data_IF_517415509412
#
_entry.id   IF_517415509412
#
_cell.length_a   1.000
_cell.length_b   1.000
_cell.length_c   1.000
_cell.angle_alpha   90.00
_cell.angle_beta   90.00
_cell.angle_gamma   90.00
#
_symmetry.space_group_name_H-M   'P 1'
#
loop_
_entity.id
_entity.type
_entity.pdbx_description
1 polymer ?
#
# COMPACT_ATOMS: atom_id res chain seq x y z
N UNK A 1 -5.15 -24.05 -11.76
CA UNK A 1 -6.36 -23.39 -10.46
C UNK A 1 -4.77 -23.19 -9.10
N UNK A 2 -4.54 -21.87 -9.82
CA UNK A 2 -3.78 -21.83 -8.52
C UNK A 2 -4.34 -21.19 -7.00
N UNK A 3 -4.07 -21.62 -6.29
CA UNK A 3 -4.55 -21.29 -5.46
C UNK A 3 -3.93 -19.74 -4.31
N UNK A 4 -5.43 -18.53 -4.49
CA UNK A 4 -5.03 -17.61 -3.79
C UNK A 4 -4.54 -17.56 -2.55
N UNK A 5 -3.15 -17.18 -2.47
CA UNK A 5 -2.47 -17.10 -1.39
C UNK A 5 -2.93 -16.79 0.18
N UNK A 6 -3.67 -17.16 1.19
CA UNK A 6 -4.23 -16.82 1.74
C UNK A 6 -3.43 -15.83 3.22
N UNK A 7 -1.93 -15.48 2.24
CA UNK A 7 -1.28 -14.56 3.16
C UNK A 7 -1.57 -13.45 3.42
N UNK A 8 -1.25 -12.34 4.44
CA UNK A 8 -1.12 -11.37 5.02
C UNK A 8 0.40 -10.75 3.98
N UNK A 9 0.73 -9.94 3.30
CA UNK A 9 1.50 -9.39 2.53
C UNK A 9 2.20 -8.41 3.70
N UNK A 10 3.51 -8.08 4.77
CA UNK A 10 4.59 -7.09 5.18
C UNK A 10 4.72 -6.16 4.12
N UNK A 11 4.99 -5.09 4.20
CA UNK A 11 5.70 -4.36 3.63
C UNK A 11 6.44 -3.33 4.43
N UNK A 12 8.22 -3.55 4.67
CA UNK A 12 8.69 -2.66 5.15
C UNK A 12 10.11 -1.79 4.49
N UNK A 13 10.06 -0.53 4.92
CA UNK A 13 11.33 -0.04 4.12
C UNK A 13 12.38 0.91 4.86
N UNK A 14 13.23 0.45 4.16
CA UNK A 14 14.51 1.53 4.70
C UNK A 14 15.23 2.44 3.75
N UNK A 15 15.70 3.47 4.72
CA UNK A 15 15.90 4.82 3.69
C UNK A 15 17.61 5.20 4.16
N UNK A 16 18.47 5.16 3.51
CA UNK A 16 20.00 5.47 4.12
C UNK A 16 20.44 6.61 2.75
N UNK A 17 21.11 7.24 3.35
CA UNK A 17 22.40 8.25 3.02
C UNK A 17 23.12 7.46 2.16
N UNK A 18 23.16 7.16 0.86
CA UNK A 18 24.09 6.41 0.20
C UNK A 18 24.19 7.52 -1.52
N UNK A 19 23.48 6.84 -2.11
CA UNK A 19 23.15 7.50 -3.38
C UNK A 19 21.29 6.89 -3.99
N UNK A 20 21.32 7.86 -4.94
CA UNK A 20 19.71 7.54 -5.32
C UNK A 20 19.33 6.40 -6.09
N UNK A 21 18.58 5.73 -4.98
CA UNK A 21 18.51 4.29 -5.53
C UNK A 21 17.00 3.32 -5.08
N UNK A 22 16.01 2.89 -5.72
CA UNK A 22 14.63 2.19 -5.32
C UNK A 22 15.14 0.67 -5.52
N UNK A 23 14.89 -0.05 -4.26
CA UNK A 23 15.41 -1.73 -4.78
C UNK A 23 13.87 -2.14 -4.02
N UNK A 24 13.55 -3.22 -4.81
CA UNK A 24 12.02 -3.97 -4.24
C UNK A 24 12.39 -5.25 -4.28
N UNK A 25 12.26 -5.96 -2.91
CA UNK A 25 12.90 -7.46 -2.70
C UNK A 25 11.66 -8.09 -2.17
N UNK A 26 11.67 -9.42 -1.82
CA UNK A 26 10.78 -10.22 -1.49
C UNK A 26 10.06 -11.02 -2.98
N UNK A 27 10.86 -11.50 -3.86
CA UNK A 27 9.99 -12.12 -5.05
C UNK A 27 9.10 -11.20 -5.81
N UNK A 28 9.63 -10.22 -5.83
CA UNK A 28 8.53 -9.09 -6.84
C UNK A 28 8.67 -9.28 -8.26
N UNK A 29 6.97 -9.69 -8.65
CA UNK A 29 7.26 -9.91 -10.28
C UNK A 29 7.52 -8.37 -11.06
N UNK A 30 7.02 -8.58 -12.26
CA UNK A 30 7.42 -7.15 -13.27
C UNK A 30 6.71 -6.34 -12.54
N UNK A 31 5.34 -5.85 -12.69
CA UNK A 31 4.60 -4.88 -12.30
C UNK A 31 4.91 -4.38 -10.58
N UNK A 32 5.15 -4.99 -9.98
CA UNK A 32 6.07 -4.63 -8.35
C UNK A 32 7.23 -4.04 -8.98
N UNK A 33 7.91 -4.84 -9.71
CA UNK A 33 9.17 -3.21 -9.97
C UNK A 33 8.70 -2.21 -10.38
N UNK A 34 8.07 -2.02 -11.63
CA UNK A 34 7.62 -0.91 -11.75
C UNK A 34 6.87 0.01 -11.03
N UNK A 35 6.64 -0.32 -10.04
CA UNK A 35 6.05 0.21 -8.63
C UNK A 35 7.10 1.20 -8.25
N UNK A 36 8.41 0.78 -8.37
CA UNK A 36 9.15 1.72 -8.23
C UNK A 36 9.13 3.19 -8.53
N UNK A 37 9.04 3.22 -9.82
CA UNK A 37 9.09 4.25 -10.73
C UNK A 37 7.81 5.00 -10.04
N UNK A 38 6.63 4.51 -9.90
CA UNK A 38 5.07 5.23 -9.42
C UNK A 38 5.94 5.84 -7.69
N UNK A 39 5.95 5.21 -7.01
CA UNK A 39 6.50 5.86 -5.64
C UNK A 39 7.14 6.93 -5.99
N UNK A 40 8.97 6.69 -6.47
CA UNK A 40 9.22 7.58 -7.10
C UNK A 40 8.86 9.21 -6.84
N UNK A 41 7.83 9.41 -8.73
CA UNK A 41 7.15 9.76 -8.76
C UNK A 41 6.26 10.37 -8.04
N UNK A 42 5.40 10.15 -6.86
CA UNK A 42 4.94 9.91 -6.03
C UNK A 42 5.63 11.23 -5.12
N UNK A 43 7.06 10.73 -4.00
CA UNK A 43 7.93 11.25 -3.71
C UNK A 43 8.23 12.50 -4.23
N UNK A 44 8.66 12.34 -5.76
CA UNK A 44 8.98 14.03 -5.85
C UNK A 44 7.48 14.64 -5.71
N UNK A 45 6.24 14.30 -6.24
CA UNK A 45 5.06 15.40 -6.31
C UNK A 45 4.76 15.75 -4.97
N UNK A 46 5.12 14.97 -4.23
CA UNK A 46 4.91 15.49 -2.74
C UNK A 46 5.62 16.61 -1.76
N UNK A 47 7.01 16.68 -2.82
CA UNK A 47 7.96 17.45 -2.87
C UNK A 47 8.74 16.51 -1.52
N UNK A 48 9.04 15.52 -1.05
CA UNK A 48 9.50 14.96 -0.23
C UNK A 48 11.03 15.02 -0.73
N UNK A 49 12.22 15.05 0.17
CA UNK A 49 13.97 15.04 -0.40
C UNK A 49 14.01 13.55 -0.53
N UNK A 50 14.34 13.45 -1.99
CA UNK A 50 14.79 11.65 -2.04
C UNK A 50 16.26 11.72 -2.61
N UNK A 51 17.10 13.12 -2.50
CA UNK A 51 18.41 12.68 -3.50
C UNK A 51 19.50 12.08 -2.40
N UNK A 52 19.89 11.44 -3.30
CA UNK A 52 21.18 10.65 -2.30
C UNK A 52 20.61 9.78 -1.58
N UNK A 53 19.43 9.47 -1.49
CA UNK A 53 18.28 8.37 -0.92
C UNK A 53 18.79 6.87 -1.71
N UNK A 54 19.11 6.01 -0.57
CA UNK A 54 18.66 4.64 -1.23
C UNK A 54 17.72 3.93 -0.02
N UNK A 55 16.57 3.52 -1.09
CA UNK A 55 15.20 3.54 -0.43
C UNK A 55 15.54 1.89 -1.00
N UNK A 56 15.18 0.74 0.32
CA UNK A 56 14.74 -0.48 0.19
C UNK A 56 13.78 -1.25 1.03
N UNK A 57 12.47 -1.59 -0.11
CA UNK A 57 11.13 -2.10 -0.05
C UNK A 57 11.47 -3.64 0.02
N UNK A 58 11.39 -3.92 1.27
CA UNK A 58 10.95 -5.78 1.68
C UNK A 58 9.56 -5.68 1.66
N UNK A 59 9.12 -7.37 0.67
CA UNK A 59 8.10 -7.88 0.83
C UNK A 59 8.28 -8.94 1.55
N UNK A 60 7.87 -9.29 2.56
CA UNK A 60 7.56 -10.48 3.36
C UNK A 60 5.77 -11.23 3.33
N UNK A 61 5.74 -12.54 3.28
CA UNK A 61 6.97 -13.22 3.39
C UNK A 61 7.83 -13.97 2.12
N UNK A 62 9.10 -13.74 2.37
CA UNK A 62 9.85 -13.56 1.13
C UNK A 62 10.46 -15.04 -0.20
N UNK A 63 9.32 -15.83 0.47
CA UNK A 63 9.26 -17.37 -0.06
C UNK A 63 8.02 -17.26 -1.04
N UNK A 64 7.24 -16.36 -0.85
CA UNK A 64 5.87 -15.96 -1.90
C UNK A 64 6.51 -15.06 -2.75
N UNK A 65 5.40 -15.52 -4.11
CA UNK A 65 5.71 -14.65 -5.37
C UNK A 65 4.11 -13.24 -4.97
N UNK A 66 4.94 -12.48 -5.48
CA UNK A 66 4.23 -11.02 -5.26
C UNK A 66 3.96 -10.63 -6.76
N UNK A 67 2.68 -10.26 -6.88
CA UNK A 67 2.22 -10.10 -8.49
C UNK A 67 1.31 -8.93 -8.40
N UNK A 68 1.36 -8.01 -9.34
CA UNK A 68 0.08 -6.78 -9.37
C UNK A 68 0.60 -5.28 -8.93
N UNK A 69 -0.43 -4.57 -8.98
CA UNK A 69 -0.04 -3.14 -8.38
C UNK A 69 -0.82 -2.80 -7.26
N UNK A 70 -1.68 -4.02 -6.38
CA UNK A 70 -2.33 -3.74 -5.44
C UNK A 70 -1.50 -2.89 -3.94
N UNK A 71 0.10 -3.25 -4.15
CA UNK A 71 0.86 -2.78 -3.15
C UNK A 71 1.45 -1.96 -2.80
N UNK A 72 0.98 -1.22 -3.81
CA UNK A 72 2.09 0.43 -4.41
C UNK A 72 1.51 1.42 -2.94
N UNK A 73 0.09 1.69 -2.86
CA UNK A 73 -0.11 2.03 -1.10
C UNK A 73 0.95 1.71 -0.14
N UNK A 74 0.81 0.70 0.24
CA UNK A 74 1.76 0.24 1.35
C UNK A 74 3.23 0.23 0.91
N UNK A 75 3.75 0.01 0.03
CA UNK A 75 4.93 0.30 -0.28
C UNK A 75 5.29 1.64 -0.32
N UNK A 76 4.47 3.08 -0.53
CA UNK A 76 4.87 4.24 -0.47
C UNK A 76 4.71 4.35 1.15
N UNK A 77 3.81 3.76 1.43
CA UNK A 77 3.35 4.26 2.80
C UNK A 77 4.60 4.12 3.76
N UNK A 78 5.66 2.80 3.64
CA UNK A 78 6.83 2.12 4.43
C UNK A 78 7.24 3.27 4.05
N UNK A 79 8.14 3.74 3.11
CA UNK A 79 8.64 4.68 2.20
C UNK A 79 8.76 5.60 3.24
N UNK A 80 7.44 6.45 2.95
CA UNK A 80 7.47 7.69 3.81
C UNK A 80 7.84 8.08 5.16
N UNK A 81 7.03 6.55 6.13
CA UNK A 81 7.57 5.90 7.32
C UNK A 81 8.68 6.09 7.59
N UNK A 82 9.61 5.78 6.41
CA UNK A 82 11.51 5.25 6.74
C UNK A 82 11.84 6.79 6.77
N UNK A 83 11.41 7.40 5.66
CA UNK A 83 11.74 9.17 5.71
C UNK A 83 11.48 10.39 6.89
N UNK A 84 10.59 10.14 7.36
CA UNK A 84 10.34 10.94 7.99
C UNK A 84 10.17 10.41 9.76
N UNK A 85 10.74 9.30 9.53
CA UNK A 85 10.87 8.45 11.21
C UNK A 85 10.24 8.80 11.93
N UNK A 86 8.69 8.95 11.61
CA UNK A 86 7.05 9.60 12.68
C UNK A 86 6.98 7.74 12.90
N UNK A 87 6.60 7.40 14.10
CA UNK A 87 5.80 6.36 14.27
C UNK A 87 4.73 6.50 13.22
N UNK A 88 3.99 5.39 12.33
CA UNK A 88 2.51 5.53 12.17
C UNK A 88 1.23 4.96 12.98
N UNK A 89 0.93 5.39 14.05
CA UNK A 89 -0.62 5.30 14.67
C UNK A 89 -1.27 4.16 13.54
N UNK A 90 -0.88 2.91 13.40
CA UNK A 90 -1.63 2.15 12.39
C UNK A 90 -2.10 1.13 13.20
N UNK A 91 -3.33 1.04 13.41
CA UNK A 91 -4.11 -0.90 14.38
C UNK A 91 -3.49 -1.56 13.22
N UNK A 92 -3.71 -2.56 14.30
CA UNK A 92 -3.22 -4.07 14.35
C UNK A 92 -3.72 -4.36 12.97
N UNK A 93 -5.11 -4.34 12.58
CA UNK A 93 -5.73 -5.24 11.54
C UNK A 93 -6.61 -4.14 10.14
N UNK A 94 -5.14 -3.66 9.98
CA UNK A 94 -5.27 -2.22 8.86
C UNK A 94 -4.55 -3.35 7.57
N UNK A 95 -5.45 -3.07 6.29
CA UNK A 95 -4.64 -3.46 4.91
C UNK A 95 -4.64 -1.98 4.16
N UNK A 96 -3.49 -1.86 3.69
CA UNK A 96 -3.61 -0.79 2.87
C UNK A 96 -3.53 -1.52 0.60
N UNK A 97 -4.36 -0.96 0.86
CA UNK A 97 -4.71 -1.26 -0.46
C UNK A 97 -4.91 -0.49 -1.98
N UNK A 98 -4.12 -0.17 -2.42
CA UNK A 98 -4.29 0.78 -3.82
C UNK A 98 -2.77 0.57 -4.94
N UNK A 99 -3.37 1.12 -5.77
CA UNK A 99 -2.40 1.19 -6.78
C UNK A 99 -1.95 2.65 -7.13
N UNK A 100 -1.24 2.95 -7.85
CA UNK A 100 -0.39 4.10 -8.26
C UNK A 100 -0.80 4.45 -9.77
N UNK A 101 -0.53 5.96 -9.98
CA UNK A 101 -0.95 6.20 -11.56
C UNK A 101 1.08 6.68 -11.51
N UNK A 102 1.27 6.73 -12.43
CA UNK A 102 2.63 7.71 -13.21
C UNK A 102 3.13 9.36 -12.24
N UNK A 103 1.37 9.66 -12.07
CA UNK A 103 1.52 10.87 -11.91
C UNK A 103 1.89 10.70 -10.60
N UNK A 104 1.65 9.58 -9.61
CA UNK A 104 1.54 9.83 -8.00
C UNK A 104 -0.33 9.97 -6.90
N UNK A 105 -0.39 9.41 -8.34
CA UNK A 105 -2.11 9.60 -7.47
C UNK A 105 -2.43 8.32 -7.32
N UNK A 106 -2.98 8.05 -6.45
CA UNK A 106 -3.74 6.83 -5.95
C UNK A 106 -4.76 6.50 -6.67
N UNK A 107 -5.15 4.97 -7.57
CA UNK A 107 -6.04 5.06 -8.24
C UNK A 107 -6.54 3.54 -7.88
N UNK A 108 -7.30 2.97 -8.73
CA UNK A 108 -8.15 1.09 -8.68
C UNK A 108 -7.58 0.82 -9.67
N UNK A 109 -6.89 -1.08 -9.39
CA UNK A 109 -6.86 -2.01 -10.47
C UNK A 109 -7.81 -2.63 -10.48
N UNK A 110 -7.74 -3.68 -11.59
CA UNK A 110 -8.54 -4.56 -12.10
C UNK A 110 -9.25 -5.81 -10.78
N UNK A 111 -8.41 -6.02 -9.64
CA UNK A 111 -8.81 -6.89 -9.37
C UNK A 111 -8.85 -6.19 -7.76
N UNK A 112 -9.51 -5.13 -7.48
CA UNK A 112 -9.47 -4.46 -6.28
C UNK A 112 -10.83 -4.57 -5.90
N UNK A 113 -11.83 -5.45 -6.24
CA UNK A 113 -12.64 -6.23 -5.02
C UNK A 113 -12.79 -7.50 -4.73
N UNK A 114 -11.90 -8.13 -5.84
CA UNK A 114 -11.46 -9.51 -4.83
C UNK A 114 -10.27 -9.92 -4.43
N UNK A 115 -9.39 -8.53 -4.62
CA UNK A 115 -8.40 -8.47 -2.96
C UNK A 115 -9.23 -7.44 -1.74
N UNK A 116 -10.21 -6.92 -1.89
CA UNK A 116 -10.42 -6.71 -0.84
C UNK A 116 -11.38 -7.38 0.25
N UNK A 117 -12.34 -8.63 -0.71
CA UNK A 117 -12.58 -9.29 -0.19
C UNK A 117 -12.08 -10.61 0.23
N UNK A 118 -11.05 -10.88 -0.16
CA UNK A 118 -9.72 -11.82 0.45
C UNK A 118 -8.94 -11.30 1.55
N UNK A 119 -8.67 -9.75 2.05
CA UNK A 119 -8.50 -9.15 2.76
C UNK A 119 -9.01 -9.06 4.01
N UNK A 120 -10.53 -8.56 3.88
CA UNK A 120 -11.56 -9.02 4.71
C UNK A 120 -11.17 -10.39 5.34
N UNK A 121 -11.42 -11.40 4.33
CA UNK A 121 -11.80 -13.03 4.93
C UNK A 121 -10.14 -13.19 5.92
N UNK A 122 -9.21 -12.63 5.65
CA UNK A 122 -7.85 -13.02 6.39
C UNK A 122 -8.14 -12.21 7.21
N UNK A 123 -8.33 -11.22 7.59
CA UNK A 123 -8.25 -10.14 8.54
C UNK A 123 -9.69 -10.58 9.89
N UNK A 124 -10.16 -11.57 9.30
CA UNK A 124 -11.82 -11.98 10.02
C UNK A 124 -12.56 -10.94 10.02
N UNK A 125 -12.92 -9.89 9.10
CA UNK A 125 -13.97 -8.50 9.33
C UNK A 125 -14.84 -9.19 8.93
N UNK A 126 -16.06 -9.01 9.74
CA UNK A 126 -17.44 -8.89 9.50
C UNK A 126 -17.73 -7.43 8.76
N UNK A 127 -18.41 -7.46 7.59
CA UNK A 127 -18.84 -6.41 7.72
C UNK A 127 -20.26 -5.76 7.97
N UNK A 128 -20.40 -5.26 9.09
CA UNK A 128 -21.95 -4.11 9.75
C UNK A 128 -22.01 -3.55 8.41
N UNK A 129 -23.00 -3.99 7.63
CA UNK A 129 -23.98 -3.16 6.78
C UNK A 129 -23.25 -3.90 5.53
N UNK A 130 -24.32 -3.85 4.13
CA UNK A 130 -24.05 -4.05 3.16
C UNK A 130 -22.96 -2.05 2.80
N UNK A 131 -22.17 -2.39 2.47
CA UNK A 131 -20.90 -1.16 2.01
C UNK A 131 -21.09 -1.08 0.69
N UNK A 132 -22.52 -0.05 0.30
CA UNK A 132 -23.05 0.46 -1.06
C UNK A 132 -22.31 1.33 -1.58
N UNK A 133 -20.78 0.42 -2.25
CA UNK A 133 -20.11 1.22 -3.58
C UNK A 133 -21.02 2.40 -4.06
N UNK A 134 -22.02 3.16 -3.36
CA UNK A 134 -22.28 4.19 -4.68
C UNK A 134 -21.47 4.93 -5.24
N UNK A 135 -21.24 4.75 -6.70
CA UNK A 135 -20.51 5.90 -7.13
C UNK A 135 -20.22 7.29 -7.61
N UNK A 136 -20.27 8.23 -7.31
CA UNK A 136 -19.29 9.05 -8.35
C UNK A 136 -17.70 9.88 -7.95
N UNK A 137 -17.17 9.29 -8.08
CA UNK A 137 -15.30 9.42 -8.03
C UNK A 137 -15.12 8.68 -6.96
N UNK A 138 -15.79 8.36 -5.79
CA UNK A 138 -15.63 6.91 -5.77
C UNK A 138 -15.18 6.26 -4.83
N UNK A 139 -14.20 6.24 -4.37
CA UNK A 139 -13.29 5.65 -3.17
C UNK A 139 -13.15 6.03 -1.49
N UNK A 140 -14.05 5.67 -0.53
CA UNK A 140 -13.88 6.60 0.55
C UNK A 140 -12.23 5.56 1.64
N UNK A 141 -11.63 6.56 1.85
CA UNK A 141 -10.23 6.28 2.64
C UNK A 141 -11.11 7.04 3.99
N UNK A 142 -11.28 6.24 5.49
CA UNK A 142 -10.43 6.84 6.71
C UNK A 142 -9.05 6.96 6.59
N UNK A 143 -8.82 7.67 6.27
CA UNK A 143 -7.63 8.74 7.60
C UNK A 143 -8.24 10.33 7.71
N UNK A 144 -8.71 10.29 8.73
CA UNK A 144 -8.59 11.53 9.54
C UNK A 144 -6.98 11.68 9.62
N UNK A 145 -6.64 12.79 9.19
CA UNK A 145 -6.17 14.06 9.25
C UNK A 145 -5.01 14.43 8.30
N UNK A 146 -4.68 15.43 7.73
CA UNK A 146 -3.87 16.08 7.04
C UNK A 146 -3.04 15.96 5.45
N UNK A 147 -3.74 15.04 4.80
CA UNK A 147 -3.41 15.36 3.24
C UNK A 147 -4.91 15.18 2.35
N UNK A 148 -4.78 16.42 1.41
CA UNK A 148 -5.84 16.24 0.65
C UNK A 148 -5.66 15.61 -0.58
N UNK A 149 -6.36 14.48 -0.70
CA UNK A 149 -6.38 14.08 -2.40
C UNK A 149 -5.39 12.41 -2.43
N UNK A 150 -5.74 11.84 -0.95
CA UNK A 150 -5.18 10.30 -1.23
C UNK A 150 -6.46 9.66 -0.71
N UNK A 151 -6.51 9.07 -1.36
CA UNK A 151 -7.72 7.66 -1.21
C UNK A 151 -7.14 6.42 -0.82
N UNK A 152 -6.66 6.12 0.49
CA UNK A 152 -6.44 5.04 1.05
C UNK A 152 -7.74 3.81 1.53
N UNK A 153 -7.90 3.30 0.77
CA UNK A 153 -8.36 2.12 1.55
C UNK A 153 -7.93 1.51 3.01
N UNK A 154 -8.38 1.68 3.81
CA UNK A 154 -8.39 1.83 5.65
C UNK A 154 -9.50 0.54 5.90
N UNK A 155 -9.43 -0.89 6.27
CA UNK A 155 -10.46 -1.96 6.66
C UNK A 155 -9.63 -1.42 7.98
N UNK A 156 -10.45 -1.02 8.64
CA UNK A 156 -10.78 -0.33 10.21
C UNK A 156 -11.73 -1.67 11.21
N UNK A 157 -11.17 -1.68 12.09
CA UNK A 157 -12.12 -3.11 13.13
C UNK A 157 -12.38 -1.81 14.51
N UNK A 158 -13.56 -1.49 14.71
CA UNK A 158 -13.95 -1.22 15.55
C UNK A 158 -14.46 -2.26 16.60
N UNK A 159 -13.46 -2.92 17.59
CA UNK A 159 -13.85 -3.71 18.51
C UNK A 159 -14.46 -3.14 19.67
N UNK A 160 -16.33 -3.73 19.30
CA UNK A 160 -17.09 -3.27 20.03
C UNK A 160 -16.82 -3.80 21.38
N UNK A 161 -16.78 -3.19 22.50
CA UNK A 161 -17.12 -3.23 23.87
C UNK A 161 -18.42 -2.90 23.91
#
# INVERSE_FOLDING_TARGET
MSGLSDQVIRVEATVREDKEQCVIIGLPDVSIKESRERILNCLHALKEDIDMKKITIHLSPADVKKQGTSYDAAMLLAVLQAMTKKPLDIPEKTCFIAALTLNGELTTFHSMIPTIHQALSILKIQLGHPFIASGFNGVFALLQQQLPQVCIIIIRINDSQ
#
